data_IF_233307206070
#
_entry.id   IF_233307206070
#
_cell.length_a   1.000
_cell.length_b   1.000
_cell.length_c   1.000
_cell.angle_alpha   90.00
_cell.angle_beta   90.00
_cell.angle_gamma   90.00
#
_symmetry.space_group_name_H-M   'P 1'
#
loop_
_entity.id
_entity.type
_entity.pdbx_description
1 polymer ?
#
# COMPACT_ATOMS: atom_id res chain seq x y z
N UNK A 1 -10.13 1.54 31.19
CA UNK A 1 -10.04 0.23 30.47
C UNK A 1 -8.33 0.58 30.13
N UNK A 2 -7.27 -0.27 30.66
CA UNK A 2 -6.21 -0.15 30.60
C UNK A 2 -5.97 -0.35 29.00
N UNK A 3 -4.97 0.21 28.46
CA UNK A 3 -4.27 -0.16 27.21
C UNK A 3 -3.11 -1.67 27.10
N UNK A 4 -3.53 -2.11 27.30
CA UNK A 4 -2.49 -3.35 27.22
C UNK A 4 -1.21 -3.20 25.84
N UNK A 5 -0.20 -2.73 26.68
CA UNK A 5 1.10 -2.53 25.49
C UNK A 5 1.06 -3.23 24.40
N UNK A 6 0.84 -3.36 23.48
CA UNK A 6 1.14 -4.40 22.50
C UNK A 6 2.37 -4.53 22.58
N UNK A 7 2.83 -5.68 22.41
CA UNK A 7 4.77 -5.92 22.80
C UNK A 7 4.97 -6.12 21.21
N UNK A 8 5.67 -5.43 20.75
CA UNK A 8 6.61 -5.46 20.01
C UNK A 8 7.04 -6.82 19.44
N UNK A 9 6.67 -7.97 18.77
CA UNK A 9 7.75 -9.08 18.56
C UNK A 9 7.99 -8.96 17.69
N UNK A 10 9.83 -9.21 17.88
CA UNK A 10 11.13 -9.41 16.67
C UNK A 10 10.84 -10.60 16.36
N UNK A 11 11.14 -11.04 15.01
CA UNK A 11 11.08 -12.51 14.34
C UNK A 11 12.25 -12.60 13.14
N UNK A 12 13.18 -13.28 13.26
CA UNK A 12 14.48 -12.79 12.14
C UNK A 12 13.92 -14.33 11.57
N UNK A 13 12.92 -13.88 10.27
CA UNK A 13 12.70 -14.54 9.22
C UNK A 13 12.79 -14.25 7.66
N UNK A 14 12.97 -14.63 6.73
CA UNK A 14 13.34 -13.95 5.54
C UNK A 14 12.06 -13.37 5.50
N UNK A 15 11.85 -11.60 4.36
CA UNK A 15 10.79 -11.26 4.05
C UNK A 15 10.28 -11.60 2.79
N UNK A 16 11.01 -12.39 1.79
CA UNK A 16 11.07 -13.08 1.07
C UNK A 16 10.40 -14.67 1.02
N UNK A 17 10.53 -14.66 1.78
CA UNK A 17 10.11 -16.43 2.57
C UNK A 17 8.61 -16.15 2.78
N UNK A 18 8.28 -15.26 3.37
CA UNK A 18 7.34 -14.38 3.90
C UNK A 18 6.31 -14.46 2.96
N UNK A 19 6.69 -13.89 1.92
CA UNK A 19 5.78 -13.39 0.71
C UNK A 19 5.48 -14.70 -0.54
N UNK A 20 6.12 -15.77 -0.41
CA UNK A 20 6.26 -17.07 -1.09
C UNK A 20 5.39 -17.70 -0.44
N UNK A 21 5.32 -17.80 1.40
CA UNK A 21 3.84 -18.62 1.87
C UNK A 21 3.14 -17.41 2.29
N UNK A 22 2.57 -16.35 1.95
CA UNK A 22 1.23 -15.28 1.38
C UNK A 22 0.82 -15.82 0.07
N UNK A 23 1.52 -16.22 -0.70
CA UNK A 23 1.27 -16.52 -2.20
C UNK A 23 1.03 -18.14 -2.44
N UNK A 24 1.65 -19.25 -1.33
CA UNK A 24 1.10 -20.37 -1.68
C UNK A 24 -0.08 -20.72 -0.91
N UNK A 25 -0.16 -19.42 -0.02
CA UNK A 25 -1.67 -19.74 0.95
C UNK A 25 -2.94 -20.47 0.50
N UNK A 26 -3.42 -20.96 0.61
CA UNK A 26 -4.59 -21.70 -0.51
C UNK A 26 -5.58 -22.17 0.94
N UNK A 27 -7.14 -22.50 0.38
CA UNK A 27 -7.75 -23.37 0.89
C UNK A 27 -7.41 -24.46 1.95
N UNK A 28 -6.46 -25.13 0.77
CA UNK A 28 -5.78 -26.43 1.96
C UNK A 28 -4.89 -26.57 2.20
N UNK A 29 -3.54 -25.14 2.41
CA UNK A 29 -2.21 -25.03 2.42
C UNK A 29 -2.38 -23.80 3.22
N UNK A 30 -1.53 -23.70 4.46
CA UNK A 30 -1.34 -22.78 5.56
C UNK A 30 -0.75 -22.64 5.83
N UNK A 31 0.01 -21.27 6.39
CA UNK A 31 1.50 -21.32 6.63
C UNK A 31 1.69 -20.53 8.24
N UNK A 32 2.63 -20.95 8.69
CA UNK A 32 2.31 -19.95 10.23
C UNK A 32 3.93 -19.88 10.47
N UNK A 33 4.27 -18.45 10.88
CA UNK A 33 5.89 -18.44 11.81
C UNK A 33 5.37 -19.00 13.10
N UNK A 34 6.60 -19.47 12.90
CA UNK A 34 7.31 -19.75 14.41
C UNK A 34 8.11 -18.89 15.19
N UNK A 35 7.39 -17.77 16.27
CA UNK A 35 8.31 -17.01 16.64
C UNK A 35 9.26 -17.56 17.69
N UNK A 36 9.29 -18.27 17.80
CA UNK A 36 10.60 -18.96 18.82
C UNK A 36 11.95 -19.77 18.14
N UNK A 37 11.12 -20.14 16.69
CA UNK A 37 12.19 -21.15 16.27
C UNK A 37 13.07 -19.99 14.92
N UNK A 38 12.06 -18.70 14.29
CA UNK A 38 12.41 -17.86 13.30
C UNK A 38 11.92 -18.67 12.23
N UNK A 39 10.87 -19.44 12.17
CA UNK A 39 10.96 -20.57 11.17
C UNK A 39 9.24 -20.15 10.22
N UNK A 40 9.19 -20.11 8.97
CA UNK A 40 8.05 -20.32 8.35
C UNK A 40 7.23 -22.03 8.26
N UNK A 41 6.40 -22.73 8.98
CA UNK A 41 5.88 -23.64 8.63
C UNK A 41 4.84 -23.93 7.90
N UNK A 42 4.38 -24.85 6.90
CA UNK A 42 3.51 -25.29 6.20
C UNK A 42 2.46 -26.43 6.48
N UNK A 43 1.37 -26.28 6.65
CA UNK A 43 0.66 -27.69 6.79
C UNK A 43 -0.31 -27.45 5.50
N UNK A 44 -0.63 -28.70 5.04
CA UNK A 44 -1.43 -28.79 3.79
C UNK A 44 -2.26 -29.91 4.45
N UNK A 45 -3.69 -29.48 4.12
CA UNK A 45 -4.78 -30.02 4.60
C UNK A 45 -5.19 -31.04 3.86
N UNK A 46 -4.64 -31.46 2.15
CA UNK A 46 -4.81 -32.27 1.51
C UNK A 46 -3.54 -33.32 1.34
N UNK A 47 -2.42 -33.38 2.27
CA UNK A 47 -1.36 -34.59 2.10
C UNK A 47 -1.11 -34.73 3.64
N UNK A 48 -1.48 -33.74 4.95
CA UNK A 48 -1.34 -34.13 5.86
C UNK A 48 -2.46 -35.11 6.98
N UNK A 49 -2.48 -36.38 7.12
CA UNK A 49 -3.47 -37.10 7.98
C UNK A 49 -3.64 -36.83 8.66
N UNK A 50 -3.01 -35.61 9.53
CA UNK A 50 -3.22 -34.88 11.14
C UNK A 50 -3.28 -33.62 10.69
N UNK A 51 -3.38 -32.77 9.52
CA UNK A 51 -3.91 -31.11 9.32
C UNK A 51 -4.65 -30.51 10.28
N UNK A 52 -5.40 -30.86 10.39
CA UNK A 52 -6.85 -30.37 11.36
C UNK A 52 -6.50 -30.68 12.88
N UNK A 53 -5.77 -31.52 13.33
CA UNK A 53 -5.33 -31.61 14.70
C UNK A 53 -4.09 -30.22 14.76
N UNK A 54 -3.02 -30.61 14.09
CA UNK A 54 -2.33 -29.53 13.76
C UNK A 54 -2.71 -28.06 13.45
N UNK A 55 -3.48 -27.85 12.39
CA UNK A 55 -4.22 -26.23 12.69
C UNK A 55 -4.74 -25.71 13.82
N UNK A 56 -5.57 -26.72 14.46
CA UNK A 56 -6.09 -26.62 15.96
C UNK A 56 -5.18 -26.17 17.18
N UNK A 57 -4.40 -26.96 16.81
CA UNK A 57 -2.91 -26.60 17.80
C UNK A 57 -2.07 -25.42 17.59
N UNK A 58 -1.73 -25.06 16.82
CA UNK A 58 -0.98 -23.74 16.31
C UNK A 58 -2.33 -22.82 16.46
N UNK A 59 -3.29 -22.49 15.91
CA UNK A 59 -4.20 -21.00 16.18
C UNK A 59 -4.74 -21.28 17.48
N UNK A 60 -4.26 -22.19 18.14
CA UNK A 60 -4.93 -21.87 19.72
C UNK A 60 -3.12 -21.57 20.80
N UNK A 61 -2.37 -21.35 19.80
CA UNK A 61 -0.97 -21.49 20.55
C UNK A 61 -0.05 -19.99 19.83
N UNK A 62 0.07 -19.06 21.00
CA UNK A 62 0.35 -17.99 20.89
C UNK A 62 1.99 -17.79 20.46
N UNK A 63 2.49 -18.67 20.28
CA UNK A 63 4.14 -18.93 19.82
C UNK A 63 3.60 -19.12 18.24
N UNK A 64 2.92 -19.39 17.73
CA UNK A 64 2.61 -19.25 15.74
C UNK A 64 1.79 -18.39 16.02
N UNK A 65 2.38 -17.53 14.67
CA UNK A 65 1.04 -16.69 14.21
C UNK A 65 1.09 -17.49 12.92
N UNK A 66 -0.20 -16.90 11.91
CA UNK A 66 -0.74 -17.45 11.31
C UNK A 66 -0.65 -16.29 9.86
N UNK A 67 -0.16 -17.08 8.96
CA UNK A 67 0.64 -16.02 8.15
C UNK A 67 -0.90 -15.95 7.42
N UNK A 68 -1.05 -14.95 6.48
CA UNK A 68 -2.73 -14.54 5.85
C UNK A 68 -2.60 -15.20 4.72
N UNK A 69 -3.47 -15.35 4.04
CA UNK A 69 -3.68 -16.05 2.90
C UNK A 69 -4.17 -14.98 1.43
N UNK A 70 -3.57 -15.15 0.60
CA UNK A 70 -3.79 -14.20 -0.23
C UNK A 70 -5.39 -14.96 -1.03
N UNK A 71 -6.31 -14.68 -0.97
CA UNK A 71 -7.82 -14.76 -0.91
C UNK A 71 -7.95 -14.59 -2.54
N UNK A 72 -8.64 -14.94 -3.05
CA UNK A 72 -9.29 -15.11 -4.73
C UNK A 72 -10.00 -13.76 -4.90
N UNK A 73 -10.75 -12.85 -3.67
CA UNK A 73 -11.14 -11.65 -3.52
C UNK A 73 -10.45 -10.42 -3.62
N UNK A 74 -9.42 -11.05 -2.94
CA UNK A 74 -8.00 -10.25 -3.21
C UNK A 74 -7.66 -10.07 -4.58
N UNK A 75 -7.24 -11.07 -5.52
CA UNK A 75 -6.93 -11.19 -6.67
C UNK A 75 -8.03 -10.37 -7.41
N UNK A 76 -9.36 -9.97 -7.53
CA UNK A 76 -10.52 -9.39 -8.17
C UNK A 76 -10.27 -7.73 -7.65
N UNK A 77 -10.38 -7.62 -6.62
CA UNK A 77 -9.75 -6.33 -6.04
C UNK A 77 -8.98 -5.62 -6.78
N UNK A 78 -7.76 -6.27 -6.72
CA UNK A 78 -6.10 -5.76 -7.36
C UNK A 78 -6.60 -5.98 -8.54
N UNK A 79 -7.37 -6.54 -9.16
CA UNK A 79 -7.21 -6.53 -10.78
C UNK A 79 -8.35 -5.92 -11.19
N UNK A 80 -9.21 -5.25 -10.66
CA UNK A 80 -9.83 -4.03 -10.57
C UNK A 80 -9.24 -2.65 -10.40
N UNK A 81 -8.85 -2.60 -9.63
CA UNK A 81 -7.46 -1.56 -9.01
C UNK A 81 -6.49 -1.29 -10.26
N UNK A 82 -5.73 -2.37 -10.61
CA UNK A 82 -5.03 -2.29 -11.61
C UNK A 82 -5.34 -1.43 -13.10
N UNK A 83 -6.31 -2.33 -13.36
CA UNK A 83 -7.33 -1.97 -14.81
C UNK A 83 -7.86 -0.18 -14.50
N UNK A 84 -7.95 0.19 -13.19
CA UNK A 84 -8.41 1.56 -13.33
C UNK A 84 -7.65 2.42 -13.24
N UNK A 85 -6.01 2.07 -12.20
CA UNK A 85 -5.03 2.63 -12.04
C UNK A 85 -4.32 3.00 -13.24
N UNK A 86 -4.44 1.99 -14.59
CA UNK A 86 -3.35 1.74 -15.95
C UNK A 86 -4.26 2.94 -16.77
N UNK A 87 -3.44 3.63 -16.74
CA UNK A 87 -3.65 5.31 -17.89
C UNK A 87 -3.38 4.59 -19.77
N UNK A 88 -3.35 3.31 -19.64
CA UNK A 88 -3.10 2.74 -21.20
C UNK A 88 -4.72 2.67 -21.65
N UNK A 89 -5.23 4.03 -22.49
CA UNK A 89 -6.51 3.85 -23.38
C UNK A 89 -6.68 2.67 -24.14
N UNK A 90 -5.83 1.71 -24.11
CA UNK A 90 -6.20 0.09 -24.81
C UNK A 90 -6.69 -0.80 -24.05
N UNK A 91 -6.48 -0.43 -22.79
CA UNK A 91 -6.29 -1.18 -21.46
C UNK A 91 -8.15 -1.07 -20.96
N UNK A 92 -8.41 0.52 -20.95
CA UNK A 92 -10.06 1.11 -20.85
C UNK A 92 -11.10 0.23 -21.57
N UNK A 93 -10.83 0.08 -23.32
CA UNK A 93 -11.92 -0.35 -23.80
C UNK A 93 -11.81 -2.10 -23.99
N UNK A 94 -10.71 -2.63 -23.40
CA UNK A 94 -11.07 -3.98 -22.59
C UNK A 94 -11.66 -4.22 -22.05
N UNK A 95 -10.89 -3.29 -20.75
CA UNK A 95 -11.35 -3.03 -18.95
C UNK A 95 -13.43 -3.21 -18.75
N UNK A 96 -13.90 -2.34 -19.95
CA UNK A 96 -15.53 -2.01 -19.62
C UNK A 96 -15.76 -3.41 -20.41
N UNK A 97 -15.38 -4.22 -21.80
CA UNK A 97 -15.81 -5.62 -22.12
C UNK A 97 -15.63 -6.47 -20.91
N UNK A 98 -14.56 -6.69 -20.17
CA UNK A 98 -14.26 -7.38 -19.19
C UNK A 98 -14.89 -7.38 -17.65
N UNK A 99 -15.16 -6.63 -17.11
CA UNK A 99 -16.34 -6.10 -16.08
C UNK A 99 -17.94 -6.01 -16.15
N UNK A 100 -18.20 -6.64 -17.24
CA UNK A 100 -20.00 -6.70 -17.74
C UNK A 100 -20.43 -8.24 -18.13
N UNK A 101 -19.53 -9.15 -17.82
CA UNK A 101 -19.39 -10.60 -18.12
C UNK A 101 -19.43 -11.05 -17.22
N UNK A 102 -19.99 -13.05 -17.15
CA UNK A 102 -19.74 -13.83 -16.06
C UNK A 102 -18.14 -14.43 -16.21
N UNK A 103 -17.24 -13.97 -16.79
CA UNK A 103 -15.94 -14.87 -17.38
C UNK A 103 -15.50 -13.63 -17.07
N UNK A 104 -14.79 -12.15 -16.57
CA UNK A 104 -13.99 -11.30 -16.65
C UNK A 104 -12.78 -11.71 -16.12
N UNK A 105 -12.64 -12.70 -15.31
CA UNK A 105 -10.81 -13.11 -14.72
C UNK A 105 -10.04 -13.94 -16.53
N UNK A 106 -11.30 -14.69 -16.91
CA UNK A 106 -10.95 -15.57 -17.78
C UNK A 106 -10.30 -14.57 -19.81
N UNK A 107 -11.08 -13.38 -19.66
CA UNK A 107 -10.84 -12.66 -20.71
C UNK A 107 -9.46 -11.64 -19.98
N UNK A 108 -9.04 -11.37 -18.86
CA UNK A 108 -7.98 -10.43 -18.20
C UNK A 108 -7.01 -11.70 -18.31
N UNK A 109 -6.89 -12.59 -18.15
CA UNK A 109 -5.56 -13.86 -18.47
C UNK A 109 -6.03 -13.96 -19.95
N UNK A 110 -6.47 -13.86 -20.86
CA UNK A 110 -6.47 -13.98 -22.41
C UNK A 110 -5.49 -12.54 -22.83
N UNK A 111 -6.34 -11.40 -22.30
CA UNK A 111 -5.91 -9.99 -22.14
C UNK A 111 -3.82 -10.20 -21.91
N UNK A 112 -3.92 -10.62 -20.55
CA UNK A 112 -2.38 -10.48 -20.92
C UNK A 112 -1.55 -11.39 -21.39
N UNK A 113 -1.64 -12.42 -21.91
CA UNK A 113 -1.06 -13.17 -23.14
C UNK A 113 -0.94 -12.36 -24.35
N UNK A 114 -2.08 -11.97 -24.67
CA UNK A 114 -1.88 -11.18 -25.86
C UNK A 114 -1.23 -9.90 -25.69
N UNK A 115 -0.80 -9.24 -24.84
CA UNK A 115 -0.50 -8.22 -24.43
C UNK A 115 0.85 -8.30 -23.34
N UNK A 116 2.07 -8.56 -24.36
CA UNK A 116 3.37 -8.42 -22.94
C UNK A 116 3.80 -7.92 -22.07
N UNK A 117 3.59 -6.46 -22.38
CA UNK A 117 3.42 -5.80 -21.74
C UNK A 117 2.92 -5.37 -20.58
N UNK A 118 1.62 -4.93 -21.10
CA UNK A 118 0.23 -5.48 -19.62
C UNK A 118 0.88 -6.22 -19.06
N UNK A 119 0.94 -7.31 -19.66
CA UNK A 119 1.33 -8.49 -18.44
C UNK A 119 2.74 -8.43 -17.64
N UNK A 120 3.41 -7.87 -18.04
CA UNK A 120 4.54 -7.36 -17.50
C UNK A 120 4.51 -6.17 -16.26
N UNK A 121 3.69 -5.20 -16.60
CA UNK A 121 3.04 -4.12 -15.85
C UNK A 121 1.95 -4.99 -14.39
N UNK A 122 1.54 -5.77 -15.25
CA UNK A 122 0.73 -6.96 -13.88
C UNK A 122 0.93 -7.55 -12.68
N UNK A 123 2.42 -8.29 -13.32
CA UNK A 123 2.94 -9.13 -12.63
C UNK A 123 3.74 -7.73 -11.60
N UNK A 124 4.13 -6.94 -11.80
CA UNK A 124 5.21 -5.49 -11.24
C UNK A 124 4.18 -5.22 -10.10
N UNK A 125 2.64 -4.85 -10.42
CA UNK A 125 1.07 -4.32 -9.93
C UNK A 125 1.39 -5.37 -8.36
N UNK A 126 0.60 -6.12 -9.13
CA UNK A 126 0.60 -7.86 -7.88
C UNK A 126 1.99 -7.87 -7.42
N UNK A 127 2.73 -7.90 -7.21
CA UNK A 127 3.80 -8.20 -6.45
C UNK A 127 4.13 -7.01 -5.61
N UNK A 128 3.87 -5.53 -6.04
CA UNK A 128 4.27 -4.54 -5.26
C UNK A 128 2.59 -4.62 -3.94
N UNK A 129 1.67 -4.77 -4.79
CA UNK A 129 0.10 -5.03 -3.49
C UNK A 129 0.55 -6.11 -2.88
N UNK A 130 1.05 -7.02 -3.17
CA UNK A 130 1.63 -8.32 -2.44
C UNK A 130 2.09 -7.74 -0.80
N UNK A 131 3.66 -6.70 -1.28
CA UNK A 131 4.42 -6.70 -0.44
C UNK A 131 3.99 -5.18 0.72
N UNK A 132 2.79 -4.57 -0.11
CA UNK A 132 2.51 -3.77 0.73
C UNK A 132 1.35 -4.43 1.89
N UNK A 133 0.43 -4.89 1.19
CA UNK A 133 -0.52 -6.08 2.28
C UNK A 133 0.67 -6.59 3.32
N UNK A 134 1.54 -7.08 3.34
CA UNK A 134 2.47 -8.24 3.60
C UNK A 134 3.10 -7.06 4.99
N UNK A 135 3.16 -6.17 4.66
CA UNK A 135 4.05 -4.73 5.78
C UNK A 135 2.95 -4.29 6.40
N UNK A 136 1.82 -3.63 5.96
CA UNK A 136 0.44 -3.48 6.67
C UNK A 136 0.17 -4.24 7.61
N UNK A 137 0.17 -5.61 7.05
CA UNK A 137 -0.28 -6.80 8.46
C UNK A 137 1.01 -7.14 9.42
N UNK A 138 2.34 -6.85 9.31
CA UNK A 138 3.18 -7.12 10.22
C UNK A 138 3.42 -5.52 10.73
N UNK A 139 2.65 -4.31 10.54
CA UNK A 139 2.24 -3.51 11.13
C UNK A 139 1.37 -3.38 12.21
N UNK A 140 0.38 -4.28 11.48
CA UNK A 140 -1.07 -4.06 12.42
C UNK A 140 -0.54 -5.42 13.40
N UNK A 141 -0.35 -6.64 13.05
CA UNK A 141 0.24 -7.24 14.47
C UNK A 141 1.48 -7.24 15.11
N UNK A 142 2.11 -6.15 15.30
CA UNK A 142 3.43 -5.46 15.95
C UNK A 142 4.36 -6.70 15.57
N UNK A 143 4.93 -6.75 14.49
CA UNK A 143 6.27 -7.86 14.39
C UNK A 143 6.97 -7.02 13.51
N UNK A 144 8.01 -7.36 13.99
CA UNK A 144 9.38 -6.31 13.54
C UNK A 144 10.57 -7.74 12.95
N UNK A 145 10.71 -7.41 11.36
CA UNK A 145 11.64 -8.24 11.24
C UNK A 145 13.18 -7.33 10.80
N UNK A 146 13.96 -7.73 12.04
CA UNK A 146 15.28 -6.92 12.03
C UNK A 146 16.30 -7.28 10.90
N UNK A 147 16.87 -5.95 11.02
CA UNK A 147 17.75 -6.01 9.81
C UNK A 147 17.31 -6.04 8.24
N UNK A 148 16.00 -5.95 8.06
CA UNK A 148 15.37 -6.53 6.57
C UNK A 148 15.21 -4.43 6.39
N UNK A 149 15.47 -4.44 4.80
CA UNK A 149 14.76 -3.15 4.67
C UNK A 149 13.67 -3.51 4.06
N UNK A 150 12.79 -3.08 4.06
CA UNK A 150 11.25 -3.62 3.95
C UNK A 150 10.56 -2.05 3.50
N UNK A 151 10.98 -1.04 3.29
CA UNK A 151 10.41 0.03 2.34
C UNK A 151 11.83 0.72 1.47
N UNK A 152 11.75 0.92 0.62
CA UNK A 152 12.81 1.79 -0.13
C UNK A 152 13.41 3.07 0.32
N UNK A 153 14.42 3.25 -0.16
CA UNK A 153 14.59 4.77 0.48
C UNK A 153 14.01 6.05 -0.23
N UNK A 154 13.13 6.59 0.48
CA UNK A 154 12.10 7.64 0.70
C UNK A 154 12.77 9.18 0.72
N UNK A 155 12.55 10.03 -0.92
CA UNK A 155 13.20 10.94 -1.04
C UNK A 155 12.17 11.92 -0.97
N UNK A 156 12.31 13.27 -0.85
CA UNK A 156 11.41 14.24 -0.73
C UNK A 156 11.84 15.49 -1.00
N UNK A 157 11.03 15.95 -2.23
CA UNK A 157 12.23 17.26 -2.87
C UNK A 157 11.19 18.35 -2.93
N UNK A 158 11.22 19.70 -2.17
CA UNK A 158 10.09 20.76 -2.39
C UNK A 158 10.04 21.47 -3.42
N UNK A 159 9.35 21.83 -4.45
CA UNK A 159 9.01 21.91 -5.95
C UNK A 159 9.22 23.78 -5.66
N UNK A 160 10.08 24.12 -6.13
CA UNK A 160 10.20 26.05 -6.98
C UNK A 160 8.80 25.92 -7.62
N UNK A 161 8.91 27.50 -8.07
CA UNK A 161 7.55 28.37 -8.38
C UNK A 161 7.46 27.50 -9.85
N UNK A 162 9.10 27.43 -10.80
CA UNK A 162 9.20 27.15 -11.82
C UNK A 162 8.70 25.35 -12.28
N UNK A 163 9.35 25.00 -11.01
CA UNK A 163 9.02 23.70 -11.24
C UNK A 163 7.32 23.02 -11.51
N UNK A 164 6.57 24.21 -10.32
CA UNK A 164 4.79 24.00 -10.07
C UNK A 164 4.74 24.20 -11.52
N UNK A 165 5.17 25.66 -12.25
CA UNK A 165 4.61 25.90 -13.17
C UNK A 165 4.77 24.92 -15.12
N UNK A 166 5.28 23.82 -14.59
CA UNK A 166 5.82 23.09 -15.52
C UNK A 166 4.76 21.75 -15.30
N UNK A 167 4.05 21.50 -14.14
CA UNK A 167 3.09 20.96 -13.58
C UNK A 167 1.67 20.70 -14.91
N UNK A 168 0.81 19.77 -14.79
CA UNK A 168 0.08 19.37 -15.02
C UNK A 168 -1.44 20.49 -14.52
N UNK A 169 -2.06 20.81 -15.93
CA UNK A 169 -3.27 21.83 -15.00
C UNK A 169 -3.59 21.52 -13.75
N UNK A 170 -4.86 20.23 -13.84
CA UNK A 170 -4.81 19.22 -12.66
C UNK A 170 -4.44 19.53 -11.20
N UNK A 171 -2.93 19.31 -11.81
CA UNK A 171 -2.20 19.67 -10.08
C UNK A 171 -2.22 21.21 -9.61
N UNK A 172 -1.92 21.59 -10.74
CA UNK A 172 -1.43 23.23 -10.48
C UNK A 172 -2.92 24.03 -10.74
N UNK A 173 -4.08 23.59 -10.70
CA UNK A 173 -5.63 24.12 -9.90
C UNK A 173 -5.86 23.87 -9.00
N UNK A 174 -5.34 22.26 -8.44
CA UNK A 174 -5.72 21.98 -7.20
C UNK A 174 -4.98 22.82 -6.04
N UNK A 175 -5.51 23.50 -5.68
CA UNK A 175 -5.40 24.90 -4.62
C UNK A 175 -6.10 24.28 -3.09
N UNK A 176 -5.41 25.43 -2.06
CA UNK A 176 -6.12 25.47 -0.91
C UNK A 176 -6.79 26.59 -0.81
N UNK A 177 -8.52 26.36 -0.75
CA UNK A 177 -9.44 27.26 -0.61
C UNK A 177 -9.76 28.09 0.35
N UNK A 178 -9.55 27.33 1.53
CA UNK A 178 -10.07 27.80 3.08
C UNK A 178 -9.87 27.02 4.22
N UNK A 179 -9.29 27.69 5.23
CA UNK A 179 -9.33 27.02 6.18
C UNK A 179 -10.25 25.87 6.82
N UNK A 180 -10.59 25.45 7.32
CA UNK A 180 -11.56 24.59 7.97
C UNK A 180 -12.01 25.04 9.43
N UNK A 181 -10.86 25.34 10.34
CA UNK A 181 -11.07 25.91 11.50
C UNK A 181 -11.45 26.98 11.43
N UNK A 182 -10.86 28.55 10.36
CA UNK A 182 -11.07 29.79 10.83
C UNK A 182 -12.02 29.89 9.41
N UNK A 183 -12.25 29.55 8.46
CA UNK A 183 -12.78 29.84 7.17
C UNK A 183 -11.89 30.34 6.67
N UNK A 184 -10.80 31.50 6.42
CA UNK A 184 -10.31 32.21 5.78
C UNK A 184 -10.06 31.14 4.89
N UNK A 185 -9.99 32.68 3.45
CA UNK A 185 -9.61 32.16 1.72
C UNK A 185 -8.91 33.02 1.52
N UNK A 186 -8.04 34.27 2.22
CA UNK A 186 -7.23 34.97 1.77
C UNK A 186 -5.41 34.66 2.04
N UNK A 187 -5.19 34.51 1.20
CA UNK A 187 -3.50 33.92 0.80
C UNK A 187 -3.09 33.14 1.42
N UNK A 188 -4.09 32.05 1.39
CA UNK A 188 -3.78 30.67 1.09
C UNK A 188 -2.69 30.12 0.39
N UNK A 189 -1.52 29.74 0.39
CA UNK A 189 -1.01 29.10 -0.73
C UNK A 189 -0.05 27.94 -0.69
N UNK A 190 -0.46 26.77 -1.63
CA UNK A 190 0.29 25.55 -1.53
C UNK A 190 1.66 25.69 -1.13
N UNK A 191 2.38 24.22 -0.97
CA UNK A 191 3.21 24.08 -0.74
C UNK A 191 3.33 22.43 -1.85
N UNK A 192 4.16 22.18 -2.63
CA UNK A 192 3.76 21.16 -3.20
C UNK A 192 4.96 20.36 -3.22
N UNK A 193 5.17 19.00 -3.29
CA UNK A 193 6.78 17.98 -3.13
C UNK A 193 6.49 17.28 -3.99
N UNK A 194 7.46 16.78 -5.04
CA UNK A 194 7.34 14.93 -4.85
C UNK A 194 8.32 14.07 -4.26
N UNK A 195 7.86 13.14 -4.52
CA UNK A 195 8.17 11.96 -3.60
C UNK A 195 8.42 10.75 -5.13
N UNK A 196 9.51 10.08 -4.51
CA UNK A 196 10.27 9.10 -5.55
C UNK A 196 8.97 7.40 -5.22
N UNK A 197 8.25 7.44 -4.30
CA UNK A 197 7.47 6.61 -4.10
C UNK A 197 6.10 7.30 -3.12
N UNK A 198 4.92 5.66 -4.00
CA UNK A 198 3.87 6.26 -3.44
C UNK A 198 3.51 5.99 -2.00
N UNK A 199 2.91 6.36 -1.22
CA UNK A 199 2.74 6.04 -0.10
C UNK A 199 1.48 4.60 0.26
N UNK A 200 1.93 3.34 -0.08
CA UNK A 200 0.91 2.67 -0.33
C UNK A 200 0.82 1.59 0.48
N UNK A 201 1.81 1.74 1.79
CA UNK A 201 2.30 0.97 2.91
C UNK A 201 2.49 1.90 4.28
N UNK A 202 1.61 1.66 5.45
CA UNK A 202 2.05 2.12 6.70
C UNK A 202 3.62 2.55 7.01
N UNK A 203 4.16 1.59 6.57
CA UNK A 203 5.86 2.19 7.11
C UNK A 203 5.94 2.96 5.62
N UNK A 204 5.39 2.87 4.83
CA UNK A 204 5.56 4.30 3.49
C UNK A 204 5.39 5.67 4.24
N UNK A 205 4.06 5.47 5.06
CA UNK A 205 2.80 6.36 5.77
C UNK A 205 3.56 7.79 6.73
N UNK A 206 4.51 6.36 7.46
CA UNK A 206 4.55 6.62 8.83
C UNK A 206 6.07 7.40 8.60
N UNK A 207 7.09 6.56 7.41
CA UNK A 207 8.58 7.59 7.06
C UNK A 207 8.20 8.31 6.43
N UNK A 208 7.43 8.96 5.38
CA UNK A 208 6.79 10.31 4.65
C UNK A 208 6.72 11.21 5.70
N UNK A 209 5.74 10.62 6.61
CA UNK A 209 5.08 11.97 7.46
C UNK A 209 6.54 12.23 9.10
N UNK A 210 7.41 11.37 9.28
CA UNK A 210 7.97 11.67 9.68
C UNK A 210 9.47 12.94 8.89
N UNK A 211 9.85 12.26 7.76
CA UNK A 211 10.42 13.11 7.05
C UNK A 211 10.06 14.75 7.16
N UNK A 212 8.66 15.02 6.61
CA UNK A 212 7.84 15.74 6.39
C UNK A 212 8.11 16.63 7.39
N UNK A 213 7.77 15.90 8.67
CA UNK A 213 7.74 16.69 10.02
C UNK A 213 9.17 17.33 10.36
N UNK A 214 10.23 16.71 9.76
CA UNK A 214 11.75 16.90 10.54
C UNK A 214 12.59 17.48 9.39
N UNK A 215 12.11 17.68 7.86
CA UNK A 215 12.72 18.26 7.17
C UNK A 215 11.56 19.50 6.74
N UNK A 216 11.24 19.63 6.46
CA UNK A 216 9.75 20.72 6.08
C UNK A 216 8.73 21.19 7.23
N UNK A 217 8.87 20.97 8.46
CA UNK A 217 8.13 21.53 9.13
C UNK A 217 6.67 21.17 8.87
N UNK A 218 6.07 20.11 8.37
CA UNK A 218 4.64 20.14 8.07
C UNK A 218 4.04 18.99 8.80
N UNK A 219 3.48 18.85 9.69
CA UNK A 219 2.64 17.41 10.53
C UNK A 219 1.30 16.86 9.48
N UNK A 220 0.52 18.08 9.21
CA UNK A 220 -0.51 17.51 8.19
C UNK A 220 -0.35 17.54 6.55
N UNK A 221 -0.43 16.84 5.51
CA UNK A 221 -0.08 16.53 3.57
C UNK A 221 -1.49 15.84 3.24
N UNK A 222 -1.56 16.01 2.38
CA UNK A 222 -2.23 15.18 0.91
C UNK A 222 -1.47 14.21 0.43
N UNK A 223 -1.69 13.14 -0.44
CA UNK A 223 -1.14 12.70 -1.22
C UNK A 223 -1.63 12.55 -2.61
N UNK A 224 -1.28 12.63 -3.74
CA UNK A 224 -2.14 12.66 -5.17
C UNK A 224 -1.27 12.06 -5.87
N UNK A 225 -1.56 11.39 -6.66
CA UNK A 225 -0.82 10.59 -7.99
C UNK A 225 -1.16 11.33 -9.11
N UNK A 226 -0.45 11.72 -10.03
CA UNK A 226 -0.82 11.73 -11.26
C UNK A 226 0.63 11.56 -12.00
N UNK A 227 0.07 10.70 -12.99
CA UNK A 227 0.70 9.88 -14.05
C UNK A 227 2.19 9.07 -13.16
N UNK A 228 2.93 9.31 -14.19
CA UNK A 228 4.34 8.83 -13.71
C UNK A 228 4.75 9.18 -12.42
N UNK A 229 4.45 10.17 -11.62
CA UNK A 229 4.84 11.24 -10.43
C UNK A 229 4.17 11.10 -8.88
N UNK A 230 4.50 10.93 -8.24
CA UNK A 230 3.75 11.02 -6.92
C UNK A 230 4.05 12.10 -6.28
N UNK A 231 3.16 12.67 -5.87
CA UNK A 231 2.95 13.95 -5.40
C UNK A 231 2.38 14.44 -3.33
N UNK A 232 2.89 15.01 -2.92
CA UNK A 232 2.21 15.49 -1.65
C UNK A 232 2.02 17.27 -1.41
N UNK A 233 1.24 17.11 -1.16
CA UNK A 233 0.78 18.80 -0.78
C UNK A 233 0.54 19.20 0.32
N UNK A 234 0.71 20.04 0.87
CA UNK A 234 0.19 20.66 2.23
C UNK A 234 0.36 22.56 2.50
N UNK A 235 -0.36 23.01 3.06
CA UNK A 235 -0.56 23.86 3.42
C UNK A 235 -1.26 24.56 4.63
N UNK A 236 -1.12 25.82 5.16
CA UNK A 236 -1.11 26.33 6.70
C UNK A 236 -2.27 27.54 6.24
N UNK A 237 -2.80 28.16 7.03
CA UNK A 237 -4.12 28.76 7.47
C UNK A 237 -2.95 30.21 8.09
N UNK A 238 -2.57 31.26 6.99
CA UNK A 238 -1.83 32.57 7.10
C UNK A 238 -2.43 33.18 8.30
N UNK A 239 -3.90 33.00 9.01
CA UNK A 239 -4.30 33.96 9.66
C UNK A 239 -4.66 32.78 11.04
N UNK A 240 -4.83 31.38 11.30
CA UNK A 240 -4.54 31.22 12.41
C UNK A 240 -3.27 29.72 12.53
N UNK A 241 -2.54 29.50 11.07
CA UNK A 241 -1.66 28.88 11.61
C UNK A 241 -2.12 26.99 11.15
N UNK A 242 -3.99 26.60 11.57
CA UNK A 242 -4.23 25.49 11.35
C UNK A 242 -3.67 25.06 9.59
N UNK A 243 -4.12 23.68 9.77
CA UNK A 243 -3.26 22.39 8.55
C UNK A 243 -4.29 21.78 8.10
N UNK A 244 -5.64 21.93 8.31
CA UNK A 244 -6.82 21.56 8.48
C UNK A 244 -7.64 22.59 7.15
N UNK A 245 -6.56 22.13 5.95
CA UNK A 245 -7.61 23.17 4.89
C UNK A 245 -8.60 22.38 3.53
N UNK A 246 -9.40 23.12 3.16
CA UNK A 246 -10.33 22.54 2.15
C UNK A 246 -9.60 22.82 1.23
N UNK A 247 -9.26 21.79 0.11
CA UNK A 247 -8.88 21.99 -1.04
C UNK A 247 -10.15 21.65 -2.04
N UNK A 248 -9.77 22.58 -3.11
CA UNK A 248 -10.59 22.60 -4.35
C UNK A 248 -9.79 22.55 -5.69
N UNK A 249 -10.49 22.26 -6.80
CA UNK A 249 -9.95 23.18 -8.35
C UNK A 249 -10.34 24.40 -8.78
#
# INVERSE_FOLDING_TARGET
>A
MKQGKNMLLSVSIDFCDLIAAFEQSTGSTHFFIDIKGNTIISIDASKDADAQAKLRQMEKNTNYLKVPSWESTDDELFRETFMYESDDSALEDIFYETLDRENGFQQFLHLLESHPQVKKQWVEYRAAAMRNRLINWLCDTNIELPNQHLIPEIEIHELTTEEIDQLPDEIKDFKPYACLHCHNKTRMNARIFSINVSPENRLIEQETQRIMKEQFGISHHGGWSGGDQEFLTASQCPRCGCEEIFWDY
#
